data_IF_294320140705
#
_entry.id   IF_294320140705
#
_cell.length_a   1.000
_cell.length_b   1.000
_cell.length_c   1.000
_cell.angle_alpha   90.00
_cell.angle_beta   90.00
_cell.angle_gamma   90.00
#
_symmetry.space_group_name_H-M   'P 1'
#
loop_
_entity.id
_entity.type
_entity.pdbx_description
1 polymer ?
#
# COMPACT_ATOMS: atom_id res chain seq x y z
N UNK A 1 0.61 20.94 -5.29
CA UNK A 1 1.36 20.18 -6.64
C UNK A 1 0.80 18.84 -6.06
N UNK A 2 0.18 17.89 -7.02
CA UNK A 2 0.30 16.80 -6.56
C UNK A 2 1.55 15.20 -6.80
N UNK A 3 1.60 14.55 -5.56
CA UNK A 3 2.80 13.22 -5.22
C UNK A 3 2.76 11.77 -5.47
N UNK A 4 2.67 11.31 -5.99
CA UNK A 4 2.31 9.53 -6.31
C UNK A 4 2.95 8.45 -5.45
N UNK A 5 2.47 8.19 -4.58
CA UNK A 5 3.37 7.08 -3.69
C UNK A 5 2.85 4.99 -4.20
N UNK A 6 3.80 4.50 -4.18
CA UNK A 6 3.62 3.15 -4.45
C UNK A 6 3.27 2.52 -2.95
N UNK A 7 2.42 1.81 -2.55
CA UNK A 7 2.84 1.11 -1.26
C UNK A 7 2.70 -0.13 -1.01
N UNK A 8 3.67 -1.03 -0.90
CA UNK A 8 4.09 -2.42 -0.57
C UNK A 8 4.05 -2.86 0.63
N UNK A 9 2.50 -3.63 0.86
CA UNK A 9 1.98 -4.13 1.97
C UNK A 9 2.19 -5.29 1.85
N UNK A 10 3.06 -6.32 2.70
CA UNK A 10 3.08 -7.31 3.36
C UNK A 10 2.03 -7.63 4.69
N UNK A 11 1.48 -9.31 4.27
CA UNK A 11 0.68 -9.60 5.70
C UNK A 11 1.13 -10.88 5.58
N UNK A 12 1.15 -11.86 6.37
CA UNK A 12 0.41 -13.22 6.59
C UNK A 12 -0.31 -14.02 7.05
N UNK A 13 -0.77 -15.28 7.22
CA UNK A 13 -1.68 -15.97 7.70
C UNK A 13 -1.19 -16.81 8.70
N UNK A 14 -1.70 -16.36 10.17
CA UNK A 14 -1.53 -16.70 11.33
C UNK A 14 -1.10 -18.42 11.05
N UNK A 15 -0.09 -18.94 11.66
CA UNK A 15 -0.19 -19.98 11.96
C UNK A 15 0.74 -20.82 10.60
N UNK A 16 0.52 -19.99 9.67
CA UNK A 16 1.31 -20.39 7.99
C UNK A 16 2.54 -19.40 8.23
N UNK A 17 3.36 -20.06 6.55
CA UNK A 17 4.93 -19.49 6.34
C UNK A 17 4.50 -18.44 5.26
N UNK A 18 2.99 -18.30 4.96
CA UNK A 18 2.35 -17.51 3.43
C UNK A 18 2.43 -16.18 3.82
N UNK A 19 3.34 -15.77 3.07
CA UNK A 19 3.47 -14.17 2.96
C UNK A 19 2.25 -13.81 1.84
N UNK A 20 1.26 -13.26 1.88
CA UNK A 20 0.42 -11.90 0.75
C UNK A 20 1.19 -10.76 0.62
N UNK A 21 1.35 -10.62 -0.62
CA UNK A 21 2.29 -9.26 -1.05
C UNK A 21 0.76 -8.46 -2.07
N UNK A 22 0.64 -7.22 -1.00
CA UNK A 22 -0.20 -5.92 -2.32
C UNK A 22 0.28 -4.84 -2.28
N UNK A 23 0.02 -4.43 -3.41
CA UNK A 23 0.59 -3.00 -4.21
C UNK A 23 -1.09 -2.15 -3.92
N UNK A 24 -0.29 -1.28 -3.33
CA UNK A 24 -1.19 0.23 -3.29
C UNK A 24 -1.05 1.43 -4.00
N UNK A 25 -1.61 2.30 -5.21
CA UNK A 25 -1.23 3.18 -5.66
C UNK A 25 -2.13 4.68 -4.95
N UNK A 26 -1.22 5.56 -4.90
CA UNK A 26 -1.98 6.28 -4.30
C UNK A 26 -1.52 8.27 -4.66
N UNK A 27 -2.54 9.23 -5.33
CA UNK A 27 -1.97 10.11 -5.49
C UNK A 27 -2.43 11.04 -4.52
N UNK A 28 -1.12 11.97 -3.88
CA UNK A 28 -1.68 12.84 -2.36
C UNK A 28 -1.45 14.21 -2.98
N UNK A 29 -2.36 15.20 -2.31
CA UNK A 29 -1.89 16.30 -2.25
C UNK A 29 -0.95 17.12 -1.56
N UNK A 30 0.18 17.80 -2.47
CA UNK A 30 1.32 18.04 -1.59
C UNK A 30 0.81 18.98 -0.36
N UNK A 31 1.32 18.27 0.87
CA UNK A 31 1.40 19.05 2.18
C UNK A 31 0.59 17.85 2.98
N UNK A 32 0.03 16.97 2.45
CA UNK A 32 -0.58 16.17 3.18
C UNK A 32 -0.28 14.69 3.26
N UNK A 33 1.22 14.31 3.03
CA UNK A 33 1.96 13.26 2.92
C UNK A 33 1.62 12.88 4.45
N UNK A 34 2.36 13.15 5.13
CA UNK A 34 2.27 12.95 6.67
C UNK A 34 0.87 12.29 7.13
N UNK A 35 -0.36 13.13 7.06
CA UNK A 35 -1.91 12.93 7.41
C UNK A 35 -1.94 11.39 6.19
N UNK A 36 -2.00 11.61 5.42
CA UNK A 36 -2.09 9.78 4.22
C UNK A 36 -1.52 8.91 4.59
N UNK A 37 -0.22 8.47 4.92
CA UNK A 37 0.54 7.77 5.42
C UNK A 37 0.21 7.11 6.96
N UNK A 38 -0.40 8.05 7.61
CA UNK A 38 -0.61 7.32 8.80
C UNK A 38 -2.11 6.97 8.63
N UNK A 39 -3.33 7.45 7.50
CA UNK A 39 -4.25 6.78 7.19
C UNK A 39 -3.96 5.34 6.77
N UNK A 40 -2.88 5.13 5.62
CA UNK A 40 -2.73 4.08 5.42
C UNK A 40 -2.14 2.94 6.29
N UNK A 41 -1.49 3.55 7.35
CA UNK A 41 -0.92 2.61 8.26
C UNK A 41 -2.65 1.68 9.59
N UNK A 42 -2.97 3.12 9.51
CA UNK A 42 -4.09 2.84 10.48
C UNK A 42 -4.80 1.71 9.84
N UNK A 43 -5.42 1.92 8.43
CA UNK A 43 -6.07 0.94 7.59
C UNK A 43 -5.75 -0.15 7.53
N UNK A 44 -4.54 -0.05 7.02
CA UNK A 44 -3.83 -2.16 6.79
C UNK A 44 -3.37 -2.59 8.31
N UNK A 45 -3.25 -1.94 9.60
CA UNK A 45 -3.05 -2.42 10.56
C UNK A 45 -4.52 -3.19 10.80
N UNK A 46 -5.57 -2.17 11.00
CA UNK A 46 -7.14 -2.54 11.09
C UNK A 46 -7.59 -3.62 10.45
N UNK A 47 -6.80 -3.74 9.41
CA UNK A 47 -7.66 -4.81 8.27
C UNK A 47 -7.11 -6.22 8.29
N UNK A 48 -5.42 -6.11 8.31
CA UNK A 48 -4.66 -7.58 8.79
C UNK A 48 -4.09 -7.92 10.13
N UNK A 49 -4.48 -6.98 11.22
CA UNK A 49 -4.13 -7.50 12.62
C UNK A 49 -5.59 -7.94 13.14
N UNK A 50 -5.40 -9.15 12.46
CA UNK A 50 -6.88 -10.21 13.35
C UNK A 50 -6.32 -11.21 13.97
N UNK A 51 -7.37 -12.21 13.79
CA UNK A 51 -7.24 -13.61 14.72
C UNK A 51 -6.17 -14.57 13.40
N UNK A 52 -6.88 -14.30 12.07
CA UNK A 52 -6.35 -15.16 10.80
C UNK A 52 -5.35 -14.31 10.28
N UNK A 53 -4.78 -13.53 10.46
CA UNK A 53 -3.53 -12.54 9.60
C UNK A 53 -3.16 -11.67 10.74
N UNK A 54 -1.59 -11.25 9.98
CA UNK A 54 -0.96 -10.35 10.55
C UNK A 54 -0.17 -9.34 9.42
N UNK A 55 0.03 -8.56 10.01
CA UNK A 55 0.46 -7.20 9.31
C UNK A 55 2.36 -7.36 9.56
N UNK A 56 3.08 -7.58 8.53
CA UNK A 56 4.14 -7.61 8.76
C UNK A 56 4.83 -6.23 8.20
N UNK A 57 4.44 -5.58 7.00
CA UNK A 57 4.84 -4.56 6.55
C UNK A 57 4.18 -3.37 5.58
N UNK A 58 4.37 -2.24 5.68
CA UNK A 58 4.42 -1.33 4.70
C UNK A 58 5.23 -1.07 4.65
N UNK A 59 5.50 -0.84 3.05
CA UNK A 59 6.84 0.06 2.63
C UNK A 59 6.12 1.49 2.13
N UNK A 60 6.64 2.61 1.87
CA UNK A 60 6.40 3.14 1.27
C UNK A 60 7.36 4.51 -0.12
N UNK A 61 6.71 4.05 -1.12
CA UNK A 61 7.58 4.97 -2.09
C UNK A 61 7.47 5.68 -2.92
N UNK A 62 7.98 7.30 -2.81
CA UNK A 62 7.51 8.23 -3.69
C UNK A 62 7.85 7.91 -5.49
N UNK A 63 6.90 8.37 -6.33
CA UNK A 63 7.11 7.72 -7.96
C UNK A 63 6.69 8.62 -8.68
N UNK A 64 7.69 8.56 -9.95
CA UNK A 64 7.02 9.71 -10.75
C UNK A 64 5.82 9.72 -11.45
N UNK A 65 4.67 10.66 -11.78
CA UNK A 65 3.64 10.78 -12.59
C UNK A 65 3.66 9.68 -13.35
N UNK A 66 4.80 9.36 -14.43
CA UNK A 66 4.79 8.76 -15.60
C UNK A 66 4.78 7.29 -14.88
N UNK A 67 5.20 6.82 -14.03
CA UNK A 67 5.74 5.87 -13.34
C UNK A 67 4.38 5.59 -12.87
N UNK A 68 3.84 6.31 -11.81
CA UNK A 68 2.46 6.05 -11.06
C UNK A 68 1.42 4.85 -12.26
N UNK A 69 1.46 6.13 -13.44
CA UNK A 69 0.13 5.86 -14.41
C UNK A 69 0.29 4.51 -15.70
N UNK A 70 1.92 4.13 -15.82
CA UNK A 70 2.16 3.06 -15.89
C UNK A 70 2.02 1.37 -15.12
N UNK A 71 1.93 2.03 -13.73
CA UNK A 71 1.55 0.98 -12.51
C UNK A 71 -0.10 0.89 -12.68
N UNK A 72 -0.45 1.71 -12.63
CA UNK A 72 -1.57 1.60 -12.59
C UNK A 72 -2.48 1.29 -13.42
N UNK A 73 -2.18 1.06 -14.99
CA UNK A 73 -2.30 0.28 -16.11
C UNK A 73 -2.69 -1.03 -16.10
N UNK A 74 -1.38 -1.76 -15.70
CA UNK A 74 -0.59 -2.73 -15.12
C UNK A 74 -1.92 -3.73 -13.84
N UNK A 75 -1.98 -2.84 -12.96
CA UNK A 75 -2.66 -3.12 -12.13
C UNK A 75 -4.51 -3.34 -12.53
N UNK A 76 -4.93 -2.28 -13.45
CA UNK A 76 -6.18 -2.21 -13.50
C UNK A 76 -6.65 -3.72 -14.43
N UNK A 77 -5.21 -3.97 -15.31
CA UNK A 77 -5.54 -4.99 -16.45
C UNK A 77 -5.35 -6.37 -15.68
N UNK A 78 -5.04 -6.45 -14.95
CA UNK A 78 -4.80 -7.63 -13.86
C UNK A 78 -5.92 -8.34 -13.20
N UNK A 79 -6.97 -7.44 -13.31
CA UNK A 79 -8.47 -7.66 -12.48
C UNK A 79 -9.74 -7.81 -13.56
#
# INVERSE_FOLDING_TARGET
MKRYFKYTIRMKFTGTRTVLKRYHLAQVTEGKQAKHSSLIDKAYSDLYNTRTTQLISIDCEEVTAKKYNELKKVLEEAN
#
